data_IF_886642985476
#
_entry.id   IF_886642985476
#
_cell.length_a   1.000
_cell.length_b   1.000
_cell.length_c   1.000
_cell.angle_alpha   90.00
_cell.angle_beta   90.00
_cell.angle_gamma   90.00
#
_symmetry.space_group_name_H-M   'P 1'
#
loop_
_entity.id
_entity.type
_entity.pdbx_description
1 polymer ?
#
# COMPACT_ATOMS: atom_id res chain seq x y z
N UNK A 1 -13.67 1.63 4.66
CA UNK A 1 -13.12 2.60 5.53
C UNK A 1 -12.82 2.61 6.95
N UNK A 2 -13.64 1.70 7.78
CA UNK A 2 -13.43 1.92 8.99
C UNK A 2 -12.38 1.17 9.34
N UNK A 3 -11.95 0.04 8.98
CA UNK A 3 -10.84 -0.75 8.86
C UNK A 3 -8.92 0.35 9.15
N UNK A 4 -9.63 1.56 7.88
CA UNK A 4 -7.83 2.29 8.21
C UNK A 4 -7.91 2.98 9.62
N UNK A 5 -9.04 3.06 10.07
CA UNK A 5 -8.85 3.99 11.65
C UNK A 5 -7.53 3.03 12.63
N UNK A 6 -8.06 1.35 12.84
CA UNK A 6 -7.19 1.20 13.42
C UNK A 6 -5.72 0.75 12.42
N UNK A 7 -5.60 1.32 11.23
CA UNK A 7 -4.36 0.53 10.52
C UNK A 7 -3.17 1.53 11.06
N UNK A 8 -3.07 2.59 11.74
CA UNK A 8 -1.96 3.71 12.28
C UNK A 8 -1.20 3.31 13.45
N UNK A 9 -2.24 2.48 14.30
CA UNK A 9 -2.39 2.09 15.31
C UNK A 9 -1.10 0.77 15.73
N UNK A 10 -1.30 -0.48 14.85
CA UNK A 10 -1.12 -1.60 14.76
C UNK A 10 0.32 -1.12 13.63
N UNK A 11 0.16 -0.38 13.06
CA UNK A 11 1.15 -0.22 11.68
C UNK A 11 2.28 0.46 12.41
N UNK A 12 2.39 1.92 13.05
CA UNK A 12 3.49 1.91 13.62
C UNK A 12 4.22 1.11 15.26
N UNK A 13 3.53 0.65 15.83
CA UNK A 13 3.84 -0.74 16.46
C UNK A 13 4.75 -1.73 16.01
N UNK A 14 3.86 -2.45 14.73
CA UNK A 14 5.15 -3.25 13.96
C UNK A 14 6.26 -2.44 12.94
N UNK A 15 5.91 -1.71 12.47
CA UNK A 15 7.26 -0.82 12.09
C UNK A 15 8.20 -0.92 12.83
N UNK A 16 8.43 -0.47 13.98
CA UNK A 16 9.23 0.35 15.10
C UNK A 16 9.94 -1.32 16.12
N UNK A 17 9.17 -2.44 15.77
CA UNK A 17 9.27 -3.68 16.87
C UNK A 17 10.34 -4.41 15.30
N UNK A 18 9.54 -4.77 13.99
CA UNK A 18 10.48 -5.75 13.05
C UNK A 18 10.88 -4.72 11.68
N UNK A 19 11.19 -3.68 11.90
CA UNK A 19 11.91 -3.03 11.22
C UNK A 19 10.91 -2.41 9.80
N UNK A 20 10.60 -1.20 9.45
CA UNK A 20 9.96 -0.82 8.28
C UNK A 20 10.01 -1.35 7.09
N UNK A 21 11.08 -1.79 6.76
CA UNK A 21 11.21 -2.47 5.41
C UNK A 21 10.23 -4.04 5.30
N UNK A 22 10.43 -4.40 6.39
CA UNK A 22 9.74 -5.83 6.55
C UNK A 22 8.50 -5.97 6.73
N UNK A 23 7.90 -4.59 7.60
CA UNK A 23 6.53 -3.95 7.40
C UNK A 23 5.87 -4.03 6.26
N UNK A 24 6.65 -3.13 5.34
CA UNK A 24 6.01 -2.80 3.92
C UNK A 24 5.55 -3.93 3.31
N UNK A 25 6.75 -4.95 3.01
CA UNK A 25 6.74 -6.10 2.38
C UNK A 25 5.72 -7.10 2.40
N UNK A 26 5.42 -7.36 3.75
CA UNK A 26 4.14 -8.50 4.77
C UNK A 26 2.89 -7.92 4.65
N UNK A 27 2.39 -6.31 4.50
CA UNK A 27 1.62 -5.94 4.24
C UNK A 27 0.41 -5.45 2.85
N UNK A 28 2.25 -5.34 1.79
CA UNK A 28 1.91 -5.12 0.69
C UNK A 28 0.99 -6.96 0.15
N UNK A 29 1.94 -7.69 0.63
CA UNK A 29 1.72 -9.42 0.14
C UNK A 29 0.27 -9.64 0.75
N UNK A 30 -0.29 -8.59 1.89
CA UNK A 30 -1.34 -9.05 2.37
C UNK A 30 -2.51 -8.22 1.42
N UNK A 31 -2.29 -7.21 1.66
CA UNK A 31 -3.22 -6.35 0.40
C UNK A 31 -3.06 -6.93 -0.80
N UNK A 32 -2.59 -7.61 -1.24
CA UNK A 32 -2.95 -8.52 -2.85
C UNK A 32 -3.38 -9.60 -2.26
N UNK A 33 -3.10 -10.49 -1.71
CA UNK A 33 -3.47 -11.53 -1.23
C UNK A 33 -5.02 -11.24 -1.43
N UNK A 34 -5.57 -10.75 -0.02
CA UNK A 34 -6.93 -10.80 0.19
C UNK A 34 -7.99 -10.00 -1.21
N UNK A 35 -7.36 -9.10 -1.89
CA UNK A 35 -7.45 -8.37 -2.98
C UNK A 35 -7.92 -9.58 -4.12
N UNK A 36 -7.08 -10.40 -4.16
CA UNK A 36 -7.21 -11.43 -5.09
C UNK A 36 -8.22 -12.43 -4.43
N UNK A 37 -8.19 -13.16 -3.15
CA UNK A 37 -9.36 -13.93 -2.56
C UNK A 37 -10.44 -13.70 -2.43
N UNK A 38 -11.06 -11.95 -2.09
CA UNK A 38 -12.27 -11.27 -2.45
C UNK A 38 -13.33 -11.39 -4.02
N UNK A 39 -12.64 -11.80 -5.27
CA UNK A 39 -12.75 -12.23 -6.60
C UNK A 39 -13.67 -13.43 -6.93
N UNK A 40 -13.25 -14.20 -5.55
CA UNK A 40 -14.03 -15.62 -5.62
C UNK A 40 -15.03 -15.66 -4.75
N UNK A 41 -15.28 -14.96 -4.06
CA UNK A 41 -16.09 -14.51 -2.99
C UNK A 41 -17.45 -14.20 -2.99
N UNK A 42 -18.40 -15.08 -3.29
CA UNK A 42 -20.25 -14.39 -3.87
C UNK A 42 -20.83 -14.04 -2.50
N UNK A 43 -20.47 -14.37 -1.00
CA UNK A 43 -21.19 -13.89 0.00
C UNK A 43 -20.72 -12.54 0.03
N UNK A 44 -21.74 -11.70 0.34
CA UNK A 44 -21.66 -10.26 0.89
C UNK A 44 -20.89 -10.13 2.05
N UNK A 45 -21.38 -10.80 3.23
CA UNK A 45 -20.78 -10.72 4.36
C UNK A 45 -19.26 -10.71 4.79
N UNK A 46 -18.89 -12.23 4.01
CA UNK A 46 -17.23 -12.29 3.84
C UNK A 46 -16.81 -11.28 3.31
N UNK A 47 -17.19 -10.64 1.89
CA UNK A 47 -16.62 -9.48 1.23
C UNK A 47 -16.25 -8.58 2.41
N UNK A 48 -17.61 -8.24 3.07
CA UNK A 48 -17.25 -6.88 4.41
C UNK A 48 -16.53 -7.32 4.89
N UNK A 49 -15.96 -8.18 5.77
CA UNK A 49 -15.19 -9.12 6.22
C UNK A 49 -13.56 -8.69 5.16
N UNK A 50 -13.82 -9.08 5.14
CA UNK A 50 -12.38 -9.03 3.73
C UNK A 50 -11.89 -7.94 3.57
N UNK A 51 -13.12 -6.83 3.24
CA UNK A 51 -12.59 -5.23 2.91
C UNK A 51 -12.34 -4.40 4.33
N UNK A 52 -12.56 -5.13 5.46
CA UNK A 52 -12.22 -4.27 7.04
C UNK A 52 -11.21 -4.41 7.15
N UNK A 53 -10.70 -6.10 6.87
CA UNK A 53 -9.00 -6.49 7.05
C UNK A 53 -8.22 -5.97 6.08
N UNK A 54 -8.59 -5.62 4.87
CA UNK A 54 -7.76 -4.75 3.86
C UNK A 54 -7.35 -3.40 4.21
N UNK A 55 -8.62 -2.57 4.47
CA UNK A 55 -8.61 -1.47 5.29
C UNK A 55 -7.23 -1.40 6.61
N UNK A 56 -7.53 -2.31 7.38
CA UNK A 56 -6.82 -2.32 8.48
C UNK A 56 -5.03 -2.54 8.02
N UNK A 57 -4.82 -3.12 7.06
CA UNK A 57 -3.76 -3.64 6.01
C UNK A 57 -3.06 -1.90 4.96
N UNK A 58 -3.99 -0.97 5.42
CA UNK A 58 -3.52 -0.25 4.55
C UNK A 58 -2.19 0.85 5.23
N UNK A 59 -1.05 0.69 5.02
CA UNK A 59 0.21 1.60 5.85
C UNK A 59 0.76 2.33 5.30
N UNK A 60 0.64 3.43 5.90
CA UNK A 60 1.08 4.39 5.09
C UNK A 60 2.82 4.36 5.30
N UNK A 61 3.37 3.49 5.39
CA UNK A 61 4.86 2.98 5.81
C UNK A 61 5.94 3.66 4.89
N UNK A 62 5.35 3.61 3.44
CA UNK A 62 6.53 3.88 2.43
C UNK A 62 5.95 5.57 2.80
N UNK A 63 5.34 5.89 2.82
CA UNK A 63 5.72 7.86 3.39
C UNK A 63 6.61 8.16 4.43
N UNK A 64 6.14 7.48 5.33
CA UNK A 64 7.22 7.47 6.95
C UNK A 64 8.68 7.17 6.56
N UNK A 65 8.66 6.27 5.46
CA UNK A 65 10.49 5.68 5.53
C UNK A 65 11.15 6.73 4.00
N UNK A 66 10.30 7.31 3.16
CA UNK A 66 10.57 7.93 2.32
C UNK A 66 11.12 9.17 2.92
N UNK A 67 10.57 10.01 4.00
CA UNK A 67 11.00 11.25 4.95
C UNK A 67 12.08 10.73 5.88
N UNK A 68 11.83 9.76 6.13
CA UNK A 68 13.25 9.06 7.00
C UNK A 68 14.74 9.49 6.18
N UNK A 69 14.71 8.82 4.42
CA UNK A 69 15.49 8.99 3.58
C UNK A 69 16.08 10.00 3.07
N UNK A 70 15.22 10.83 3.32
CA UNK A 70 15.05 12.90 2.85
C UNK A 70 15.83 13.38 3.80
N UNK A 71 17.07 14.19 3.60
CA UNK A 71 17.04 15.19 4.33
C UNK A 71 16.50 16.68 4.87
N UNK A 72 16.49 16.91 5.36
CA UNK A 72 15.17 17.63 6.00
C UNK A 72 14.86 19.22 5.60
N UNK A 73 15.77 19.54 4.38
CA UNK A 73 15.51 20.68 3.37
C UNK A 73 14.62 20.45 2.30
N UNK A 74 14.75 19.27 1.23
CA UNK A 74 13.31 18.91 0.75
C UNK A 74 12.52 17.87 0.96
N UNK A 75 11.75 17.56 2.51
CA UNK A 75 10.97 16.99 3.28
C UNK A 75 9.51 17.42 2.35
N UNK A 76 9.22 18.52 2.11
CA UNK A 76 8.16 19.56 1.63
C UNK A 76 8.07 18.84 0.13
N UNK A 77 9.36 18.96 -1.14
CA UNK A 77 8.71 18.28 -2.55
C UNK A 77 8.96 17.21 -2.15
N UNK A 78 9.48 16.34 -1.68
CA UNK A 78 9.08 14.42 -1.45
C UNK A 78 8.23 14.20 -1.38
N UNK A 79 7.05 14.96 0.15
CA UNK A 79 5.51 15.02 -0.26
C UNK A 79 5.28 15.14 -1.17
N UNK A 80 5.30 16.28 -1.96
CA UNK A 80 4.72 16.13 -3.43
C UNK A 80 4.25 15.30 -4.28
N UNK A 81 6.08 14.62 -4.04
CA UNK A 81 6.10 13.52 -4.98
C UNK A 81 5.74 12.68 -5.15
N UNK A 82 5.50 12.15 -3.33
CA UNK A 82 4.61 10.76 -3.15
C UNK A 82 3.36 11.06 -3.37
N UNK A 83 2.62 12.44 -3.57
CA UNK A 83 1.03 12.55 -3.71
C UNK A 83 0.78 12.27 -5.24
N UNK A 84 1.76 12.36 -5.87
CA UNK A 84 1.42 13.06 -7.50
C UNK A 84 1.34 11.54 -8.02
N UNK A 85 2.10 10.11 -7.57
CA UNK A 85 1.60 8.67 -8.38
C UNK A 85 -0.24 8.30 -7.60
N UNK A 86 -0.44 8.88 -6.17
CA UNK A 86 -1.85 8.84 -5.71
C UNK A 86 -2.91 9.54 -6.54
N UNK A 87 -2.44 10.82 -6.56
CA UNK A 87 -3.71 11.48 -7.95
C UNK A 87 -3.41 10.67 -9.16
N UNK A 88 -2.05 10.18 -9.38
CA UNK A 88 -2.45 10.15 -11.29
C UNK A 88 -3.24 8.32 -10.88
N UNK A 89 -2.47 7.64 -9.84
CA UNK A 89 -3.62 6.35 -9.64
C UNK A 89 -4.88 6.52 -9.69
N UNK A 90 -5.36 6.91 -9.22
CA UNK A 90 -7.06 7.61 -8.72
C UNK A 90 -7.51 7.93 -10.30
N UNK A 91 -6.82 9.06 -10.66
CA UNK A 91 -7.00 9.56 -12.00
C UNK A 91 -7.11 8.50 -12.94
N UNK A 92 -6.44 7.32 -13.40
CA UNK A 92 -6.34 6.24 -14.13
C UNK A 92 -7.50 5.37 -13.87
N UNK A 93 -7.62 5.06 -12.55
CA UNK A 93 -8.77 4.14 -11.96
C UNK A 93 -9.99 4.46 -12.31
N UNK A 94 -10.25 6.06 -12.64
CA UNK A 94 -11.33 6.54 -12.73
C UNK A 94 -11.62 6.11 -14.35
N UNK A 95 -10.83 6.45 -15.20
CA UNK A 95 -11.10 6.22 -16.65
C UNK A 95 -11.18 4.30 -16.47
N UNK A 96 -10.33 3.69 -16.34
CA UNK A 96 -10.64 2.41 -16.19
C UNK A 96 -11.76 1.78 -15.75
N UNK A 97 -12.54 2.30 -14.78
CA UNK A 97 -14.08 2.54 -14.10
C UNK A 97 -14.75 2.27 -14.78
N UNK A 98 -14.51 3.40 -16.09
CA UNK A 98 -15.43 3.80 -17.14
C UNK A 98 -15.61 2.99 -18.11
N UNK A 99 -14.77 2.11 -18.92
CA UNK A 99 -14.66 1.22 -19.72
C UNK A 99 -14.89 -0.46 -19.13
N UNK A 100 -14.82 -0.10 -17.58
CA UNK A 100 -15.22 -1.92 -17.15
C UNK A 100 -16.04 -1.59 -15.79
N UNK A 101 -17.28 -1.43 -16.64
CA UNK A 101 -18.59 -1.78 -15.36
C UNK A 101 -18.86 -3.31 -14.41
N UNK A 102 -17.77 -3.66 -14.59
CA UNK A 102 -17.83 -4.89 -13.89
C UNK A 102 -17.05 -4.83 -12.70
N UNK A 103 -17.58 -4.93 -11.13
CA UNK A 103 -16.61 -4.68 -10.05
C UNK A 103 -15.25 -5.55 -10.00
N UNK A 104 -15.74 -6.90 -9.87
CA UNK A 104 -14.68 -8.26 -10.46
C UNK A 104 -13.11 -7.38 -11.29
N UNK A 105 -14.20 -7.66 -12.01
CA UNK A 105 -12.60 -7.04 -13.60
C UNK A 105 -11.92 -5.73 -12.81
N UNK A 106 -12.51 -4.69 -12.28
CA UNK A 106 -11.81 -3.92 -12.25
C UNK A 106 -11.19 -3.84 -10.56
N UNK A 107 -11.67 -5.17 -9.96
CA UNK A 107 -10.59 -5.38 -8.94
C UNK A 107 -9.34 -5.81 -9.05
N UNK A 108 -9.87 -6.94 -10.42
CA UNK A 108 -8.41 -7.79 -11.07
C UNK A 108 -7.88 -6.47 -11.54
N UNK A 109 -7.93 -5.88 -12.79
CA UNK A 109 -7.11 -4.55 -13.22
C UNK A 109 -6.04 -3.77 -12.07
N UNK A 110 -6.58 -3.96 -11.29
CA UNK A 110 -5.79 -2.87 -9.64
C UNK A 110 -4.88 -3.79 -9.03
N UNK A 111 -5.61 -5.42 -8.75
CA UNK A 111 -4.69 -6.07 -8.53
C UNK A 111 -2.81 -6.37 -9.77
N UNK A 112 -3.26 -6.22 -10.71
CA UNK A 112 -2.18 -7.11 -11.61
C UNK A 112 -1.15 -5.91 -11.30
N UNK A 113 -1.33 -4.78 -11.44
CA UNK A 113 0.00 -3.96 -11.15
C UNK A 113 0.95 -4.05 -9.83
N UNK A 114 -0.40 -4.48 -8.87
CA UNK A 114 0.27 -4.43 -7.99
C UNK A 114 1.28 -5.61 -7.54
N UNK A 115 0.83 -6.73 -8.32
CA UNK A 115 2.13 -7.75 -8.43
C UNK A 115 3.03 -8.10 -9.20
N UNK A 116 2.57 -6.94 -10.54
CA UNK A 116 4.01 -6.50 -11.48
C UNK A 116 4.79 -6.10 -10.67
N UNK A 117 4.54 -4.79 -9.79
CA UNK A 117 5.36 -3.74 -9.10
C UNK A 117 6.15 -4.39 -8.03
N UNK A 118 5.53 -5.22 -7.46
CA UNK A 118 5.77 -6.22 -6.34
C UNK A 118 7.63 -6.24 -6.13
N UNK A 119 7.88 -6.56 -7.38
CA UNK A 119 10.04 -6.71 -7.49
C UNK A 119 10.27 -5.81 -8.10
N UNK A 120 9.84 -5.54 -8.25
CA UNK A 120 10.59 -3.90 -9.10
C UNK A 120 10.77 -2.95 -8.10
N UNK A 121 9.87 -2.82 -6.96
CA UNK A 121 9.81 -1.80 -5.72
C UNK A 121 10.45 -2.19 -4.61
N UNK A 122 11.04 -3.23 -4.51
CA UNK A 122 12.22 -3.89 -3.68
C UNK A 122 13.34 -2.98 -3.63
N UNK A 123 14.12 -1.80 -3.47
CA UNK A 123 15.00 -1.51 -3.43
C UNK A 123 16.12 -2.58 -3.53
N UNK A 124 17.14 -2.69 -4.10
CA UNK A 124 18.11 -3.03 -3.31
C UNK A 124 18.89 -2.31 -2.07
N UNK A 125 18.72 -2.88 -0.99
CA UNK A 125 19.13 -1.97 0.13
C UNK A 125 20.86 -1.27 0.42
N UNK A 126 20.38 -0.20 0.18
CA UNK A 126 21.87 0.44 0.59
C UNK A 126 22.02 0.52 2.38
N UNK A 127 22.57 -0.46 2.09
CA UNK A 127 23.51 -0.84 3.52
C UNK A 127 24.92 -0.52 3.53
N UNK A 128 25.72 0.07 4.63
CA UNK A 128 25.05 0.47 6.16
C UNK A 128 26.09 1.97 6.58
N UNK A 129 25.66 2.77 6.01
CA UNK A 129 26.00 4.16 6.05
C UNK A 129 25.57 4.58 7.56
N UNK A 130 24.64 4.53 8.21
CA UNK A 130 23.94 4.84 9.58
C UNK A 130 24.13 4.29 10.88
N UNK A 131 25.04 3.20 10.70
CA UNK A 131 26.34 3.13 11.76
C UNK A 131 27.38 3.86 12.61
N UNK A 132 27.32 5.14 12.34
CA UNK A 132 27.80 6.21 12.42
C UNK A 132 27.23 7.83 12.79
N UNK A 133 26.85 7.86 13.89
CA UNK A 133 26.64 8.89 14.75
C UNK A 133 26.62 8.62 16.34
#
# INVERSE_FOLDING_TARGET
>A
MLGTFFCPLIGGYLADRFGRKVVMVVTQILITLFSVIIIFIKNFFVILAIRFLLGSCIMHTFFVYALEVCEAKHRGTMGILMGLPWALGTMVFGVVAYFIRSWRWLQLAVSLPNVLLFPALYPPSPEPFLHKK
#
